data_IF_590943514910
#
_entry.id   IF_590943514910
#
_cell.length_a   1.000
_cell.length_b   1.000
_cell.length_c   1.000
_cell.angle_alpha   90.00
_cell.angle_beta   90.00
_cell.angle_gamma   90.00
#
_symmetry.space_group_name_H-M   'P 1'
#
loop_
_entity.id
_entity.type
_entity.pdbx_description
1 polymer ?
#
# COMPACT_ATOMS: atom_id res chain seq x y z
N UNK A 1 -81.52 20.06 -74.79
CA UNK A 1 -80.70 18.94 -74.11
C UNK A 1 -80.85 17.57 -74.22
N UNK A 2 -79.83 17.31 -74.96
CA UNK A 2 -80.81 15.40 -75.43
C UNK A 2 -79.87 14.76 -74.13
N UNK A 3 -80.80 13.47 -74.26
CA UNK A 3 -79.91 12.35 -73.38
C UNK A 3 -78.68 12.30 -73.17
N UNK A 4 -78.13 12.02 -74.51
CA UNK A 4 -76.86 11.82 -74.98
C UNK A 4 -75.40 12.94 -74.39
N UNK A 5 -76.33 13.97 -74.35
CA UNK A 5 -75.11 15.16 -73.71
C UNK A 5 -75.09 14.71 -71.83
N UNK A 6 -76.36 13.98 -71.52
CA UNK A 6 -76.20 13.94 -70.20
C UNK A 6 -75.37 12.34 -69.71
N UNK A 7 -75.52 11.16 -69.95
CA UNK A 7 -74.46 10.59 -70.44
C UNK A 7 -73.18 10.67 -70.92
N UNK A 8 -72.76 11.77 -72.02
CA UNK A 8 -71.40 11.65 -72.13
C UNK A 8 -70.57 12.75 -70.55
N UNK A 9 -71.27 13.50 -69.90
CA UNK A 9 -71.04 14.36 -68.89
C UNK A 9 -70.84 13.27 -67.48
N UNK A 10 -71.99 12.42 -67.51
CA UNK A 10 -71.96 11.27 -66.04
C UNK A 10 -70.40 10.34 -66.58
N UNK A 11 -70.33 10.05 -67.51
CA UNK A 11 -68.91 9.02 -68.38
C UNK A 11 -67.66 10.22 -67.84
N UNK A 12 -67.75 11.53 -67.99
CA UNK A 12 -66.29 11.99 -67.81
C UNK A 12 -66.22 12.00 -66.30
N UNK A 13 -67.62 12.55 -65.39
CA UNK A 13 -67.53 12.52 -64.21
C UNK A 13 -66.89 11.29 -63.34
N UNK A 14 -67.15 9.73 -64.19
CA UNK A 14 -66.60 8.17 -63.65
C UNK A 14 -65.17 7.85 -63.83
N UNK A 15 -65.17 8.82 -65.44
CA UNK A 15 -63.81 8.72 -65.84
C UNK A 15 -62.24 9.50 -64.33
N UNK A 16 -63.14 10.98 -64.42
CA UNK A 16 -62.10 11.67 -63.33
C UNK A 16 -62.07 10.82 -61.73
N UNK A 17 -62.94 10.47 -61.51
CA UNK A 17 -63.28 9.50 -60.34
C UNK A 17 -62.82 8.52 -60.02
N UNK A 18 -62.62 7.97 -60.79
CA UNK A 18 -61.40 7.07 -61.33
C UNK A 18 -60.15 6.79 -61.33
N UNK A 19 -59.89 8.25 -61.94
CA UNK A 19 -58.44 8.41 -62.41
C UNK A 19 -57.87 9.14 -60.56
N UNK A 20 -58.68 9.90 -59.74
CA UNK A 20 -58.51 10.31 -58.37
C UNK A 20 -58.10 9.30 -57.85
N UNK A 21 -58.89 8.43 -57.72
CA UNK A 21 -59.27 7.39 -56.88
C UNK A 21 -57.83 6.48 -57.42
N UNK A 22 -57.78 5.87 -58.10
CA UNK A 22 -56.13 5.20 -58.87
C UNK A 22 -54.95 6.38 -58.47
N UNK A 23 -55.42 7.52 -58.29
CA UNK A 23 -53.80 8.15 -58.16
C UNK A 23 -53.59 8.30 -56.49
N UNK A 24 -54.73 8.17 -55.36
CA UNK A 24 -54.96 8.13 -54.22
C UNK A 24 -54.51 6.95 -53.63
N UNK A 25 -55.24 5.70 -54.49
CA UNK A 25 -54.46 4.31 -54.30
C UNK A 25 -53.02 3.90 -54.06
N UNK A 26 -52.43 4.95 -55.44
CA UNK A 26 -50.97 4.94 -55.58
C UNK A 26 -50.18 5.76 -54.25
N UNK A 27 -50.62 6.55 -54.07
CA UNK A 27 -50.03 7.77 -53.36
C UNK A 27 -49.99 6.95 -51.72
N UNK A 28 -51.07 6.37 -51.55
CA UNK A 28 -51.43 5.46 -50.05
C UNK A 28 -50.48 4.39 -50.09
N UNK A 29 -50.20 3.43 -51.25
CA UNK A 29 -49.06 2.49 -51.37
C UNK A 29 -47.75 3.06 -51.26
N UNK A 30 -47.43 3.70 -52.26
CA UNK A 30 -46.13 4.63 -51.85
C UNK A 30 -45.49 4.95 -50.51
N UNK A 31 -46.64 5.90 -49.32
CA UNK A 31 -46.64 5.55 -48.35
C UNK A 31 -46.67 4.55 -47.03
N UNK A 32 -47.49 3.58 -47.45
CA UNK A 32 -47.48 2.43 -46.71
C UNK A 32 -46.29 1.81 -47.11
N UNK A 33 -45.49 1.63 -48.26
CA UNK A 33 -44.22 1.04 -48.66
C UNK A 33 -42.88 1.84 -47.76
N UNK A 34 -42.89 2.76 -47.94
CA UNK A 34 -42.12 3.82 -47.40
C UNK A 34 -42.07 3.91 -45.51
N UNK A 35 -43.48 3.85 -45.60
CA UNK A 35 -43.22 3.77 -43.85
C UNK A 35 -43.05 2.29 -43.47
N UNK A 36 -42.93 1.33 -44.35
CA UNK A 36 -42.59 -0.13 -43.68
C UNK A 36 -41.21 -0.39 -43.99
N UNK A 37 -40.49 0.14 -44.62
CA UNK A 37 -38.70 0.36 -44.95
C UNK A 37 -38.58 1.33 -43.57
N UNK A 38 -38.89 2.21 -43.54
CA UNK A 38 -38.54 3.07 -42.09
C UNK A 38 -38.58 2.30 -40.69
N UNK A 39 -39.84 1.58 -40.94
CA UNK A 39 -39.67 0.82 -39.60
C UNK A 39 -39.07 -0.04 -39.00
N UNK A 40 -38.29 -1.15 -40.86
CA UNK A 40 -37.29 -2.14 -40.71
C UNK A 40 -36.12 -1.23 -40.63
N UNK A 41 -35.79 -0.61 -41.06
CA UNK A 41 -34.47 0.68 -40.71
C UNK A 41 -34.37 0.67 -39.33
N UNK A 42 -35.65 1.45 -38.48
CA UNK A 42 -35.72 1.82 -37.18
C UNK A 42 -35.15 0.09 -36.23
N UNK A 43 -35.95 -1.27 -36.58
CA UNK A 43 -35.73 -1.95 -36.14
C UNK A 43 -34.03 -2.50 -36.00
N UNK A 44 -33.87 -2.50 -37.40
CA UNK A 44 -32.05 -2.42 -37.20
C UNK A 44 -31.16 -1.55 -36.73
N UNK A 45 -31.17 -0.39 -36.42
CA UNK A 45 -30.76 0.56 -35.81
C UNK A 45 -30.68 0.25 -34.34
N UNK A 46 -31.77 -0.17 -33.93
CA UNK A 46 -32.46 -0.72 -32.20
C UNK A 46 -31.76 -1.71 -31.91
N UNK A 47 -31.35 -2.65 -33.05
CA UNK A 47 -31.05 -3.90 -32.84
C UNK A 47 -29.61 -3.77 -32.27
N UNK A 48 -28.49 -3.01 -33.29
CA UNK A 48 -27.09 -2.51 -33.54
C UNK A 48 -26.83 -1.55 -32.20
N UNK A 49 -27.91 -0.90 -31.74
CA UNK A 49 -27.66 0.29 -30.56
C UNK A 49 -27.81 -0.85 -29.31
N UNK A 50 -28.65 -1.80 -29.07
CA UNK A 50 -28.46 -2.40 -28.17
C UNK A 50 -27.39 -3.56 -27.97
N UNK A 51 -26.71 -4.04 -28.74
CA UNK A 51 -25.97 -4.58 -29.22
C UNK A 51 -24.58 -4.10 -28.60
N UNK A 52 -24.37 -2.99 -28.88
CA UNK A 52 -23.26 -2.18 -28.58
C UNK A 52 -23.17 -1.48 -27.13
N UNK A 53 -24.81 -1.08 -26.89
CA UNK A 53 -25.02 -0.87 -25.57
C UNK A 53 -24.54 -2.07 -24.63
N UNK A 54 -25.04 -3.27 -24.82
CA UNK A 54 -24.27 -4.20 -24.13
C UNK A 54 -23.08 -4.81 -24.01
N UNK A 55 -22.41 -4.75 -25.13
CA UNK A 55 -20.90 -4.78 -25.10
C UNK A 55 -20.28 -4.25 -24.27
N UNK A 56 -21.16 -2.53 -24.24
CA UNK A 56 -20.22 -1.49 -23.34
C UNK A 56 -20.21 -1.63 -22.22
N UNK A 57 -21.56 -2.54 -21.41
CA UNK A 57 -21.52 -2.63 -19.93
C UNK A 57 -21.00 -3.95 -20.03
N UNK A 58 -20.60 -5.28 -20.60
CA UNK A 58 -19.63 -5.94 -20.61
C UNK A 58 -18.53 -5.65 -20.07
N UNK A 59 -17.63 -4.54 -20.92
CA UNK A 59 -16.31 -4.16 -20.78
C UNK A 59 -16.32 -3.48 -19.83
N UNK A 60 -17.54 -2.42 -19.35
CA UNK A 60 -17.59 -1.89 -17.84
C UNK A 60 -17.39 -2.50 -16.45
N UNK A 61 -17.99 -3.94 -16.62
CA UNK A 61 -18.54 -4.44 -15.66
C UNK A 61 -17.29 -5.35 -14.94
N UNK A 62 -16.61 -5.86 -16.35
CA UNK A 62 -15.36 -6.28 -16.46
C UNK A 62 -14.23 -5.81 -15.95
N UNK A 63 -14.19 -4.53 -16.00
CA UNK A 63 -12.81 -3.86 -15.93
C UNK A 63 -13.32 -3.51 -14.06
N UNK A 64 -14.85 -2.63 -14.12
CA UNK A 64 -15.14 -2.70 -12.32
C UNK A 64 -14.55 -4.46 -11.44
N UNK A 65 -14.37 -5.44 -11.78
CA UNK A 65 -14.33 -6.58 -11.23
C UNK A 65 -12.45 -6.70 -11.07
N UNK A 66 -11.83 -6.54 -12.27
CA UNK A 66 -10.51 -6.35 -12.51
C UNK A 66 -9.91 -5.17 -11.60
N UNK A 67 -10.07 -4.06 -11.12
CA UNK A 67 -10.12 -3.08 -10.28
C UNK A 67 -10.17 -3.39 -8.63
N UNK A 68 -11.77 -4.11 -8.91
CA UNK A 68 -11.99 -4.49 -7.56
C UNK A 68 -10.53 -5.92 -7.08
N UNK A 69 -10.97 -6.44 -7.94
CA UNK A 69 -9.67 -7.68 -7.83
C UNK A 69 -8.19 -7.44 -7.89
N UNK A 70 -8.03 -6.49 -7.85
CA UNK A 70 -6.32 -5.74 -7.94
C UNK A 70 -6.54 -4.90 -6.04
N UNK A 71 -7.58 -4.32 -5.74
CA UNK A 71 -7.38 -3.67 -4.65
C UNK A 71 -7.41 -4.73 -3.46
N UNK A 72 -8.31 -5.95 -3.46
CA UNK A 72 -8.53 -7.07 -2.76
C UNK A 72 -7.27 -7.78 -2.19
N UNK A 73 -6.30 -8.16 -3.76
CA UNK A 73 -4.87 -8.61 -3.82
C UNK A 73 -3.84 -8.12 -3.02
N UNK A 74 -4.16 -7.07 -2.96
CA UNK A 74 -2.93 -5.69 -1.87
C UNK A 74 -3.24 -6.72 -0.37
N UNK A 75 -1.82 -6.27 0.16
CA UNK A 75 -1.42 -6.64 1.50
C UNK A 75 -1.49 -5.39 2.16
N UNK A 76 -1.33 -4.25 1.22
CA UNK A 76 -1.18 -3.28 2.17
C UNK A 76 -2.75 -2.44 1.79
N UNK A 77 -3.42 -1.96 3.48
CA UNK A 77 -4.88 -1.63 3.68
C UNK A 77 -5.13 -0.04 2.84
N UNK A 78 -6.16 -0.49 2.06
CA UNK A 78 -6.32 1.01 1.45
C UNK A 78 -8.00 1.39 1.72
N UNK A 79 -7.89 2.28 1.81
CA UNK A 79 -9.23 3.30 2.18
C UNK A 79 -9.70 4.71 1.34
N UNK A 80 -10.13 4.84 0.66
CA UNK A 80 -10.67 5.80 -0.62
C UNK A 80 -11.73 6.95 -0.34
N UNK A 81 -11.60 7.55 0.10
CA UNK A 81 -12.50 8.49 0.66
C UNK A 81 -12.98 9.69 -0.50
N UNK A 82 -13.88 10.15 -0.19
CA UNK A 82 -14.78 10.87 -1.57
C UNK A 82 -13.97 12.54 -1.30
N UNK A 83 -14.61 13.15 -1.89
CA UNK A 83 -13.83 15.20 -1.62
C UNK A 83 -14.95 15.59 -0.90
N UNK A 84 -16.18 14.94 0.11
CA UNK A 84 -16.47 15.25 1.02
C UNK A 84 -15.82 14.52 2.64
N UNK A 85 -14.78 13.49 1.97
CA UNK A 85 -13.90 13.10 3.04
C UNK A 85 -14.87 11.69 3.51
N UNK A 86 -15.74 11.47 3.16
CA UNK A 86 -16.51 9.93 3.53
C UNK A 86 -16.16 8.81 2.86
N UNK A 87 -15.58 7.50 3.82
CA UNK A 87 -15.07 6.66 3.04
C UNK A 87 -15.90 5.57 2.07
N UNK A 88 -15.79 5.83 0.92
CA UNK A 88 -16.75 5.12 0.22
C UNK A 88 -16.26 3.72 -0.39
N UNK A 89 -15.32 3.04 -0.12
CA UNK A 89 -14.35 1.81 -0.35
C UNK A 89 -12.88 1.65 0.42
N UNK A 90 -12.91 0.95 1.05
CA UNK A 90 -11.69 0.00 1.81
C UNK A 90 -12.12 -1.46 0.72
N UNK A 91 -10.38 -2.14 1.09
CA UNK A 91 -10.20 -3.09 0.83
C UNK A 91 -9.76 -4.45 2.01
N UNK A 92 -9.86 -5.89 1.72
CA UNK A 92 -9.49 -6.69 2.33
C UNK A 92 -8.53 -6.34 3.59
N UNK A 93 -7.23 -5.95 3.29
CA UNK A 93 -6.33 -6.07 4.13
C UNK A 93 -6.89 -4.80 5.03
N UNK A 94 -7.47 -3.35 4.83
CA UNK A 94 -7.81 -2.74 6.04
C UNK A 94 -8.31 -3.15 6.89
N UNK A 95 -8.82 -4.55 6.46
CA UNK A 95 -10.04 -4.59 7.96
C UNK A 95 -9.30 -6.09 8.76
N UNK A 96 -7.99 -6.41 8.16
CA UNK A 96 -7.26 -7.61 8.59
C UNK A 96 -6.06 -6.88 9.56
N UNK A 97 -5.71 -5.33 9.26
CA UNK A 97 -5.05 -4.70 9.84
C UNK A 97 -5.57 -3.72 11.15
N UNK A 98 -6.62 -3.66 10.29
CA UNK A 98 -7.19 -2.81 12.02
C UNK A 98 -8.35 -3.77 12.81
N UNK A 99 -8.40 -4.83 12.30
CA UNK A 99 -9.54 -5.51 13.17
C UNK A 99 -10.79 -4.87 12.85
N UNK A 100 -11.66 -4.07 12.00
CA UNK A 100 -12.53 -3.46 11.83
C UNK A 100 -13.20 -3.88 10.67
N UNK A 101 -14.80 -4.35 10.46
CA UNK A 101 -15.19 -4.63 9.22
C UNK A 101 -15.25 -3.42 8.61
N UNK A 102 -15.68 -3.54 7.32
CA UNK A 102 -15.88 -2.53 6.11
C UNK A 102 -17.25 -1.94 6.50
N UNK A 103 -18.03 -2.62 6.66
CA UNK A 103 -19.15 -1.91 6.92
C UNK A 103 -18.97 -0.91 7.87
N UNK A 104 -18.26 -1.14 9.20
CA UNK A 104 -18.06 0.22 10.11
C UNK A 104 -17.11 1.13 9.71
N UNK A 105 -16.18 0.97 8.20
CA UNK A 105 -15.66 1.72 8.15
C UNK A 105 -16.72 3.03 6.68
N UNK A 106 -17.54 2.40 6.30
CA UNK A 106 -18.03 2.95 5.28
C UNK A 106 -19.21 4.00 5.30
N UNK A 107 -18.53 5.46 4.97
CA UNK A 107 -19.66 6.26 5.01
C UNK A 107 -19.40 7.20 6.42
N UNK A 108 -18.98 6.77 6.85
CA UNK A 108 -17.71 7.38 8.50
C UNK A 108 -16.66 8.48 7.48
N UNK A 109 -16.12 9.38 8.02
CA UNK A 109 -15.21 10.67 7.48
C UNK A 109 -14.17 9.98 7.74
N UNK A 110 -13.25 10.07 6.78
CA UNK A 110 -11.86 9.16 7.05
C UNK A 110 -10.72 10.16 7.91
N UNK A 111 -11.09 11.68 7.83
CA UNK A 111 -10.35 12.31 9.03
C UNK A 111 -10.37 11.44 10.66
N UNK A 112 -11.85 11.23 11.16
CA UNK A 112 -12.18 10.74 12.22
C UNK A 112 -11.93 9.40 12.11
N UNK A 113 -11.62 8.73 11.44
CA UNK A 113 -11.12 6.88 11.62
C UNK A 113 -9.61 7.13 11.67
N UNK A 114 -8.94 8.25 11.30
CA UNK A 114 -7.36 8.45 11.19
C UNK A 114 -7.39 8.57 12.46
N UNK A 115 -8.12 9.74 12.76
CA UNK A 115 -7.40 10.32 14.44
C UNK A 115 -8.38 9.33 15.31
N UNK A 116 -9.08 8.14 15.33
CA UNK A 116 -9.11 7.50 16.22
C UNK A 116 -7.86 6.17 16.18
N UNK A 117 -7.54 5.78 15.17
CA UNK A 117 -6.74 5.29 14.91
C UNK A 117 -5.49 5.95 15.68
N UNK A 118 -4.94 7.06 15.18
CA UNK A 118 -3.86 7.73 16.27
C UNK A 118 -4.12 7.93 17.64
N UNK A 119 -5.07 8.13 17.88
CA UNK A 119 -5.43 8.15 19.45
C UNK A 119 -5.78 6.83 20.09
N UNK A 120 -5.96 5.72 19.57
CA UNK A 120 -5.98 4.58 20.26
C UNK A 120 -4.64 4.17 20.26
N UNK A 121 -3.10 4.43 19.34
CA UNK A 121 -2.64 3.71 19.37
C UNK A 121 -1.06 5.03 19.54
N UNK A 122 -1.08 6.11 19.74
CA UNK A 122 0.10 6.87 20.29
C UNK A 122 1.06 7.33 18.94
N UNK A 123 2.14 7.92 19.21
CA UNK A 123 2.95 8.80 18.81
C UNK A 123 3.64 7.38 16.78
N UNK A 124 3.38 8.13 16.10
CA UNK A 124 4.01 7.27 14.95
C UNK A 124 5.47 6.87 15.17
N UNK A 125 5.71 5.55 14.76
CA UNK A 125 4.81 4.65 14.13
C UNK A 125 3.32 3.97 15.01
N UNK A 126 2.36 3.52 14.76
CA UNK A 126 1.46 3.27 14.88
C UNK A 126 1.24 1.67 15.71
N UNK A 127 1.34 1.10 16.90
CA UNK A 127 1.06 -0.34 17.29
C UNK A 127 0.09 -0.49 17.91
N UNK A 128 -0.27 -1.52 16.43
CA UNK A 128 -2.17 -2.10 16.83
C UNK A 128 -1.55 -3.11 18.15
N UNK A 129 -2.84 -3.23 18.52
CA UNK A 129 -3.21 -4.55 19.62
C UNK A 129 -2.87 -5.73 19.46
N UNK A 130 -2.90 -6.17 18.37
CA UNK A 130 -2.22 -7.04 17.74
C UNK A 130 -0.72 -7.34 17.43
N UNK A 131 -0.16 -6.45 18.17
CA UNK A 131 1.20 -5.83 17.87
C UNK A 131 1.95 -6.06 16.72
N UNK A 132 1.14 -5.49 15.79
CA UNK A 132 1.37 -5.02 14.00
C UNK A 132 1.84 -3.49 14.20
N UNK A 133 2.88 -3.22 13.57
CA UNK A 133 3.16 -2.05 13.50
C UNK A 133 3.13 -1.26 12.06
N UNK A 134 2.27 -0.19 12.25
CA UNK A 134 1.21 0.32 10.95
C UNK A 134 2.29 1.50 10.73
N UNK A 135 2.34 2.01 9.53
CA UNK A 135 2.47 3.36 8.93
C UNK A 135 1.54 3.73 7.99
N UNK A 136 0.68 5.19 8.19
CA UNK A 136 0.16 6.01 7.45
C UNK A 136 0.43 6.86 6.29
N UNK A 137 -0.13 6.58 4.99
CA UNK A 137 0.68 8.06 4.00
C UNK A 137 -1.27 8.61 3.78
N UNK A 138 -1.34 9.57 3.03
CA UNK A 138 -2.50 10.56 2.52
C UNK A 138 -1.80 11.09 1.26
N UNK A 139 -2.61 10.25 0.11
CA UNK A 139 -2.46 11.28 -0.99
C UNK A 139 -4.13 11.90 -1.23
N UNK A 140 -4.02 12.75 -2.15
CA UNK A 140 -5.24 13.53 -3.05
C UNK A 140 -5.77 12.64 -4.12
N UNK A 141 -6.88 12.13 -4.27
CA UNK A 141 -7.20 12.01 -5.78
C UNK A 141 -7.41 13.18 -6.42
N UNK A 142 -7.35 13.24 -7.82
CA UNK A 142 -7.43 14.37 -8.56
C UNK A 142 -7.63 13.63 -9.65
N UNK A 143 -8.85 14.53 -10.64
CA UNK A 143 -9.25 14.07 -11.73
C UNK A 143 -7.44 14.58 -13.18
N UNK A 144 -8.45 13.91 -14.52
CA UNK A 144 -7.43 14.63 -15.59
C UNK A 144 -7.60 15.83 -15.15
N UNK A 145 -8.08 16.75 -14.99
CA UNK A 145 -8.26 18.61 -15.18
C UNK A 145 -7.28 18.74 -14.14
N UNK A 146 -6.95 17.60 -12.60
CA UNK A 146 -6.26 18.14 -11.86
C UNK A 146 -7.63 18.61 -10.82
N UNK A 147 -8.74 18.12 -10.69
CA UNK A 147 -9.98 18.62 -9.74
C UNK A 147 -9.77 17.52 -8.66
N UNK A 148 -10.30 17.91 -7.14
CA UNK A 148 -9.78 16.80 -6.37
C UNK A 148 -11.44 16.29 -6.09
N UNK A 149 -11.31 14.92 -6.26
CA UNK A 149 -12.37 13.57 -6.49
C UNK A 149 -12.56 13.12 -4.84
N UNK A 150 -11.40 13.05 -4.48
CA UNK A 150 -11.32 12.46 -3.16
C UNK A 150 -9.73 12.04 -2.78
N UNK A 151 -9.23 11.22 -1.42
CA UNK A 151 -8.70 11.09 -0.42
C UNK A 151 -7.86 9.84 -1.09
N UNK A 152 -6.91 9.26 -0.57
CA UNK A 152 -6.52 7.71 -0.63
C UNK A 152 -5.75 7.64 0.56
N UNK A 153 -6.21 7.01 1.32
CA UNK A 153 -5.18 6.82 2.72
C UNK A 153 -4.74 5.32 2.56
N UNK A 154 -3.34 5.27 2.66
CA UNK A 154 -2.59 3.70 2.56
C UNK A 154 -2.05 3.44 4.23
N UNK A 155 -2.39 2.12 4.15
CA UNK A 155 -2.01 1.37 5.51
C UNK A 155 -1.10 0.21 5.37
N UNK A 156 0.44 0.33 5.79
CA UNK A 156 1.43 -0.53 5.15
C UNK A 156 1.47 -0.91 6.98
N UNK A 157 2.01 -2.00 6.92
CA UNK A 157 2.45 -3.16 8.16
C UNK A 157 3.93 -2.89 7.89
N UNK A 158 4.12 -2.42 8.65
CA UNK A 158 6.09 -1.98 8.73
C UNK A 158 6.98 -2.75 10.27
N UNK A 159 6.11 -3.53 10.45
CA UNK A 159 6.46 -4.17 11.93
C UNK A 159 7.87 -4.93 11.19
N UNK A 160 7.76 -6.03 9.98
CA UNK A 160 9.80 -6.59 9.74
C UNK A 160 10.06 -5.07 9.65
N UNK A 161 10.23 -4.74 9.00
CA UNK A 161 10.88 -3.39 8.70
C UNK A 161 11.38 -2.68 9.98
N UNK A 162 10.70 -2.10 11.04
CA UNK A 162 10.97 -1.82 12.04
C UNK A 162 11.17 -2.90 12.69
N UNK A 163 11.76 -3.97 12.79
CA UNK A 163 12.14 -5.21 13.76
C UNK A 163 13.96 -5.28 13.10
N UNK A 164 13.97 -5.42 11.57
CA UNK A 164 15.11 -5.20 11.53
C UNK A 164 15.65 -3.56 11.52
N UNK A 165 15.12 -2.41 11.42
CA UNK A 165 16.25 -0.95 11.75
C UNK A 165 16.42 -1.28 13.15
N UNK A 166 15.86 -2.00 14.08
CA UNK A 166 15.90 -2.05 15.48
C UNK A 166 17.39 -2.59 15.62
N UNK A 167 17.06 -4.10 15.01
CA UNK A 167 18.25 -5.33 15.25
C UNK A 167 19.77 -4.48 14.42
N UNK A 168 19.72 -4.02 13.14
CA UNK A 168 20.66 -2.99 13.05
C UNK A 168 21.64 -2.20 14.24
N UNK A 169 20.19 -0.89 14.10
CA UNK A 169 20.69 0.08 15.52
C UNK A 169 21.12 -0.59 16.57
N UNK A 170 21.08 -1.97 17.09
CA UNK A 170 21.63 -2.36 18.44
C UNK A 170 22.87 -2.87 17.78
N UNK A 171 23.14 -3.44 17.21
CA UNK A 171 24.15 -4.07 16.19
C UNK A 171 25.75 -2.54 16.07
N UNK A 172 24.61 -2.02 14.98
CA UNK A 172 25.73 -0.53 15.07
C UNK A 172 26.39 -0.01 16.64
N UNK A 173 25.14 -0.13 17.27
CA UNK A 173 25.24 0.24 19.00
C UNK A 173 26.69 -0.39 19.58
N UNK A 174 26.81 -1.88 19.55
CA UNK A 174 27.43 -2.46 20.15
C UNK A 174 28.97 -2.59 19.03
N UNK A 175 29.06 -2.35 17.75
CA UNK A 175 30.15 -2.25 16.97
C UNK A 175 30.91 -1.28 17.50
N UNK A 176 30.68 0.39 17.44
CA UNK A 176 30.90 1.23 18.07
C UNK A 176 31.27 1.36 19.47
N UNK A 177 30.71 0.82 20.56
CA UNK A 177 30.95 0.26 21.70
C UNK A 177 31.95 -0.78 21.42
N UNK A 178 32.30 -1.59 20.78
CA UNK A 178 33.23 -2.43 20.76
C UNK A 178 35.02 -2.05 20.26
N UNK A 179 34.52 -1.40 19.37
CA UNK A 179 35.87 -0.17 18.89
C UNK A 179 36.53 0.69 19.89
N UNK A 180 35.51 1.35 20.53
CA UNK A 180 35.42 2.18 21.46
C UNK A 180 36.65 1.17 23.00
N UNK A 181 35.80 0.49 23.13
CA UNK A 181 36.44 -0.51 24.48
C UNK A 181 37.86 -1.14 24.26
N UNK A 182 37.91 -1.20 22.68
CA UNK A 182 39.16 -2.28 21.76
C UNK A 182 40.20 -0.70 22.36
N UNK A 183 40.16 0.69 21.63
CA UNK A 183 41.03 1.56 21.96
C UNK A 183 41.66 1.83 23.87
N UNK A 184 40.53 1.70 24.53
CA UNK A 184 40.45 2.18 26.18
C UNK A 184 41.20 0.64 26.67
N UNK A 185 41.07 -0.29 26.35
CA UNK A 185 42.04 -1.53 26.76
C UNK A 185 43.22 -1.19 26.16
N UNK A 186 43.23 -0.68 24.73
CA UNK A 186 45.09 -0.82 24.54
C UNK A 186 45.67 0.72 25.32
N UNK A 187 44.62 1.80 25.63
CA UNK A 187 45.63 2.36 26.55
C UNK A 187 45.67 2.06 27.87
N UNK A 188 44.76 1.09 28.43
CA UNK A 188 45.16 0.95 30.02
C UNK A 188 45.92 -0.12 30.10
N UNK A 189 46.19 -1.28 29.16
CA UNK A 189 47.16 -2.37 28.92
C UNK A 189 48.27 -1.62 29.12
N UNK A 190 48.63 -0.68 28.31
CA UNK A 190 49.84 0.07 28.52
C UNK A 190 50.64 0.49 29.68
N UNK A 191 49.91 1.10 30.48
CA UNK A 191 50.33 1.58 31.96
C UNK A 191 50.51 0.54 32.93
N UNK A 192 49.32 -0.77 32.82
CA UNK A 192 49.53 -1.79 33.13
C UNK A 192 50.43 -2.62 33.27
N UNK A 193 51.06 -2.70 31.87
CA UNK A 193 52.36 -3.30 31.60
C UNK A 193 53.65 -2.50 32.21
N UNK A 194 54.08 -1.13 32.61
CA UNK A 194 54.68 -0.76 33.02
C UNK A 194 54.57 -0.98 34.24
N UNK A 195 53.69 -0.95 35.18
CA UNK A 195 53.32 -1.55 36.54
C UNK A 195 53.94 -3.34 36.80
N UNK A 196 53.63 -3.66 35.97
CA UNK A 196 54.02 -5.08 36.18
C UNK A 196 55.95 -4.94 35.85
N UNK A 197 56.07 -4.32 35.22
CA UNK A 197 57.31 -4.27 34.51
C UNK A 197 58.40 -4.16 36.24
N UNK A 198 57.26 -2.92 36.89
CA UNK A 198 58.32 -2.46 38.22
C UNK A 198 57.78 -3.07 38.83
N UNK A 199 56.89 -3.55 39.39
CA UNK A 199 56.53 -4.92 40.19
C UNK A 199 57.50 -6.03 40.35
N UNK A 200 58.22 -6.46 38.86
CA UNK A 200 59.08 -7.66 38.24
C UNK A 200 60.48 -7.28 38.93
N UNK A 201 60.48 -5.72 38.86
CA UNK A 201 62.02 -5.58 39.29
C UNK A 201 61.73 -5.51 40.59
N UNK A 202 61.20 -4.73 41.48
CA UNK A 202 61.08 -4.96 42.84
C UNK A 202 60.86 -5.98 43.43
N UNK A 203 60.45 -7.51 42.59
CA UNK A 203 60.40 -8.49 43.29
C UNK A 203 61.84 -9.44 43.51
N UNK A 204 62.65 -8.99 42.40
CA UNK A 204 63.97 -8.89 42.49
C UNK A 204 65.19 -8.97 43.34
N UNK A 205 64.60 -7.49 43.17
CA UNK A 205 65.63 -7.01 44.43
C UNK A 205 65.59 -6.69 45.56
N UNK A 206 64.15 -7.46 46.29
CA UNK A 206 63.43 -7.61 47.23
C UNK A 206 63.76 -8.64 47.65
N UNK A 207 64.87 -9.42 47.43
CA UNK A 207 65.17 -11.15 47.33
C UNK A 207 65.20 -11.57 49.24
N UNK A 208 66.21 -10.54 49.54
CA UNK A 208 66.25 -10.97 50.84
C UNK A 208 65.24 -10.18 52.26
N UNK A 209 64.05 -9.51 51.67
CA UNK A 209 63.08 -8.90 52.47
C UNK A 209 61.69 -10.10 51.91
N UNK A 210 61.14 -10.98 52.67
CA UNK A 210 60.42 -11.37 51.92
C UNK A 210 58.95 -10.71 52.31
N UNK A 211 58.93 -9.87 52.78
CA UNK A 211 57.54 -9.09 53.59
C UNK A 211 57.59 -8.13 52.73
N UNK A 212 58.40 -7.74 52.23
CA UNK A 212 57.95 -6.53 50.68
C UNK A 212 57.94 -6.98 50.08
N UNK A 213 58.96 -8.64 49.14
CA UNK A 213 58.44 -9.33 47.94
C UNK A 213 57.26 -9.60 48.28
N UNK A 214 56.43 -10.11 48.85
CA UNK A 214 55.50 -10.50 48.87
C UNK A 214 54.18 -9.18 48.75
N UNK A 215 54.22 -7.69 48.81
CA UNK A 215 53.59 -7.03 48.42
C UNK A 215 53.79 -6.70 46.91
N UNK A 216 55.09 -6.94 46.48
CA UNK A 216 55.31 -6.89 44.43
C UNK A 216 54.45 -7.85 43.80
N UNK A 217 54.42 -9.75 44.41
CA UNK A 217 54.05 -10.58 44.40
C UNK A 217 52.28 -9.82 44.32
N UNK A 218 51.48 -9.71 45.37
CA UNK A 218 50.23 -8.87 45.14
C UNK A 218 49.75 -8.14 44.31
N UNK A 219 51.13 -6.94 43.72
CA UNK A 219 50.96 -6.16 42.77
C UNK A 219 50.89 -6.61 41.39
N UNK A 220 51.51 -7.91 41.21
CA UNK A 220 51.16 -8.41 40.08
C UNK A 220 50.16 -9.24 39.76
N UNK A 221 49.69 -9.93 40.78
CA UNK A 221 48.25 -10.38 40.95
C UNK A 221 47.47 -9.27 40.74
N UNK A 222 47.21 -8.31 40.92
CA UNK A 222 46.25 -7.62 40.98
C UNK A 222 46.20 -6.95 39.38
N UNK A 223 47.11 -6.73 38.74
CA UNK A 223 47.76 -6.21 37.18
C UNK A 223 46.83 -7.65 36.65
N UNK A 224 47.69 -8.48 36.89
CA UNK A 224 47.07 -9.69 35.86
C UNK A 224 45.18 -9.76 35.92
N UNK A 225 44.82 -9.36 36.99
CA UNK A 225 43.06 -9.59 37.42
C UNK A 225 43.07 -8.47 36.09
N UNK A 226 42.98 -7.28 36.48
CA UNK A 226 43.16 -6.54 35.66
C UNK A 226 42.67 -6.48 33.81
N UNK A 227 43.98 -6.94 33.39
CA UNK A 227 44.00 -7.11 32.36
C UNK A 227 43.21 -8.33 31.42
N UNK A 228 43.16 -9.52 32.58
CA UNK A 228 41.66 -10.48 32.52
C UNK A 228 40.10 -9.82 32.11
N UNK A 229 40.15 -8.78 33.10
CA UNK A 229 38.40 -7.90 33.42
C UNK A 229 38.90 -7.24 32.11
N UNK A 230 39.87 -6.42 31.52
CA UNK A 230 39.74 -6.02 30.20
C UNK A 230 39.37 -6.98 29.25
N UNK A 231 40.00 -8.39 29.10
CA UNK A 231 39.91 -9.37 27.97
C UNK A 231 38.61 -10.01 27.89
N UNK A 232 38.14 -10.14 28.57
CA UNK A 232 36.13 -10.44 29.23
C UNK A 232 35.74 -9.09 28.69
N UNK A 233 36.04 -7.95 28.93
CA UNK A 233 35.25 -7.15 28.18
C UNK A 233 34.85 -6.78 26.92
N UNK A 234 36.26 -7.13 26.27
CA UNK A 234 37.05 -7.07 24.92
C UNK A 234 35.84 -8.23 24.02
N UNK A 235 35.90 -9.35 24.77
CA UNK A 235 35.09 -10.62 24.08
C UNK A 235 33.40 -10.21 24.44
N UNK A 236 32.90 -9.27 24.88
CA UNK A 236 31.61 -9.21 25.45
C UNK A 236 31.08 -8.30 24.12
N UNK A 237 32.31 -7.41 23.55
CA UNK A 237 32.13 -6.03 22.96
C UNK A 237 32.16 -6.42 21.62
N UNK A 238 32.91 -7.86 20.92
CA UNK A 238 33.63 -8.37 19.63
C UNK A 238 31.67 -8.92 19.32
N UNK A 239 31.02 -8.67 17.75
CA UNK A 239 30.52 -8.74 17.19
C UNK A 239 30.32 -10.25 17.05
N UNK A 240 29.76 -11.28 16.98
CA UNK A 240 29.77 -12.95 16.90
C UNK A 240 29.74 -13.03 15.18
N UNK A 241 30.90 -12.57 14.96
CA UNK A 241 31.32 -13.16 13.53
C UNK A 241 31.24 -14.80 13.47
N UNK A 242 31.26 -15.43 14.60
CA UNK A 242 31.40 -16.95 13.87
C UNK A 242 29.82 -17.77 14.03
N UNK A 243 28.78 -16.85 13.45
CA UNK A 243 27.06 -17.85 13.28
C UNK A 243 27.31 -17.57 11.74
N UNK A 244 28.33 -17.21 10.66
CA UNK A 244 27.38 -17.68 9.51
C UNK A 244 28.68 -18.52 9.15
N UNK A 245 28.18 -19.84 9.63
CA UNK A 245 28.97 -21.25 8.64
C UNK A 245 28.11 -21.49 8.17
N UNK A 246 27.81 -21.35 6.81
CA UNK A 246 26.83 -22.05 6.18
C UNK A 246 26.73 -23.29 6.12
N UNK A 247 25.55 -23.94 6.37
CA UNK A 247 24.95 -24.98 6.25
C UNK A 247 24.68 -25.09 4.39
N UNK A 248 25.46 -25.84 3.42
CA UNK A 248 25.04 -26.63 2.82
C UNK A 248 24.00 -27.16 2.51
#
# INVERSE_FOLDING_TARGET
>A
MTARDAEASNNDLLTRAFHDFDQAATVLQQSYDALTTRLQQMDLELAQTNASLREHLRETEEMRAHVTAVLESLDTGVIVADSQDSVVRCNHATERLLGVPQARLRGRRATEVLEEIRKDHGEYPLVLPTGVTIALSQSDLTDETGSLIGKLVLIHDVTHIRQLEDRLQRRNRLEAMGQMVGNIAHEIRNPLGSVELFASMLRKDLRDQPHLRTYAEHISVAVQAMDRLLSNLLVYTRPDCSRLAWQD
#
